data_IF_999458091888
#
_entry.id   IF_999458091888
#
_cell.length_a   1.000
_cell.length_b   1.000
_cell.length_c   1.000
_cell.angle_alpha   90.00
_cell.angle_beta   90.00
_cell.angle_gamma   90.00
#
_symmetry.space_group_name_H-M   'P 1'
#
loop_
_entity.id
_entity.type
_entity.pdbx_description
1 polymer ?
#
# COMPACT_ATOMS: atom_id res chain seq x y z
N UNK A 1 -24.00 22.17 -7.66
CA UNK A 1 -24.27 23.22 -8.22
C UNK A 1 -24.21 24.15 -7.05
N UNK A 2 -23.30 25.21 -7.14
CA UNK A 2 -23.27 25.71 -5.85
C UNK A 2 -24.06 27.30 -5.31
N UNK A 3 -24.86 27.18 -5.04
CA UNK A 3 -25.34 28.29 -4.33
C UNK A 3 -25.07 29.65 -3.77
N UNK A 4 -24.45 30.56 -4.45
CA UNK A 4 -24.01 31.31 -3.82
C UNK A 4 -24.34 32.78 -3.09
N UNK A 5 -26.13 32.30 -3.36
CA UNK A 5 -26.97 32.92 -2.09
C UNK A 5 -27.03 33.12 -1.08
N UNK A 6 -26.84 31.93 -0.17
CA UNK A 6 -26.29 31.49 0.48
C UNK A 6 -24.97 31.68 1.87
N UNK A 7 -25.64 32.88 2.93
CA UNK A 7 -24.79 33.14 3.58
C UNK A 7 -24.17 31.75 4.57
N UNK A 8 -22.93 31.92 4.87
CA UNK A 8 -22.56 30.24 5.62
C UNK A 8 -22.67 30.98 7.24
N UNK A 9 -23.30 30.46 7.48
CA UNK A 9 -23.94 30.79 9.15
C UNK A 9 -23.32 30.62 9.81
N UNK A 10 -22.14 28.77 9.47
CA UNK A 10 -21.48 28.18 10.72
C UNK A 10 -19.97 28.83 10.61
N UNK A 11 -19.77 29.78 11.66
CA UNK A 11 -18.37 29.66 12.20
C UNK A 11 -17.67 28.29 12.37
N UNK A 12 -16.54 27.67 12.31
CA UNK A 12 -15.83 26.71 13.21
C UNK A 12 -16.01 27.39 14.30
N UNK A 13 -16.22 26.36 15.44
CA UNK A 13 -16.10 26.68 17.29
C UNK A 13 -15.63 26.02 17.53
N UNK A 14 -14.77 26.19 18.78
CA UNK A 14 -13.28 25.60 19.82
C UNK A 14 -14.26 24.12 19.61
N UNK A 15 -15.63 24.11 20.37
CA UNK A 15 -16.51 22.96 21.01
C UNK A 15 -17.45 22.45 20.06
N UNK A 16 -17.70 21.44 19.72
CA UNK A 16 -18.83 21.03 19.11
C UNK A 16 -20.23 21.56 20.26
N UNK A 17 -21.29 21.45 19.23
CA UNK A 17 -22.43 22.06 20.10
C UNK A 17 -23.32 21.68 19.25
N UNK A 18 -25.07 21.05 19.83
CA UNK A 18 -26.31 20.14 18.87
C UNK A 18 -26.39 21.79 17.65
N UNK A 19 -26.01 22.85 17.62
CA UNK A 19 -25.93 23.85 17.16
C UNK A 19 -25.29 24.08 15.47
N UNK A 20 -24.03 23.12 16.23
CA UNK A 20 -22.96 23.07 15.12
C UNK A 20 -23.11 21.38 14.65
N UNK A 21 -24.26 21.05 14.85
CA UNK A 21 -24.04 18.99 14.52
C UNK A 21 -23.44 18.43 15.01
N UNK A 22 -22.53 18.90 16.34
CA UNK A 22 -21.52 18.30 17.05
C UNK A 22 -19.84 18.36 16.69
N UNK A 23 -19.89 19.10 16.52
CA UNK A 23 -18.37 19.66 15.38
C UNK A 23 -17.80 20.53 15.51
N UNK A 24 -16.67 20.67 16.20
CA UNK A 24 -15.88 22.10 16.43
C UNK A 24 -14.24 21.61 16.48
N UNK A 25 -13.32 22.30 16.81
CA UNK A 25 -11.85 22.10 16.41
C UNK A 25 -11.04 21.33 17.72
N UNK A 26 -12.04 21.35 19.08
CA UNK A 26 -11.16 20.10 19.91
C UNK A 26 -11.93 18.61 19.60
N UNK A 27 -13.08 18.71 18.89
CA UNK A 27 -13.40 17.42 18.88
C UNK A 27 -13.68 16.88 17.90
N UNK A 28 -12.76 17.50 16.24
CA UNK A 28 -12.64 16.58 15.59
C UNK A 28 -12.63 15.63 15.12
N UNK A 29 -11.12 14.87 15.97
CA UNK A 29 -10.69 14.08 15.65
C UNK A 29 -11.49 12.74 16.31
N UNK A 30 -12.23 12.80 17.21
CA UNK A 30 -12.97 11.46 18.01
C UNK A 30 -14.21 11.86 17.21
N UNK A 31 -14.83 12.63 16.46
CA UNK A 31 -16.28 12.90 16.03
C UNK A 31 -15.89 12.41 14.28
N UNK A 32 -14.64 12.37 13.94
CA UNK A 32 -14.15 11.86 12.27
C UNK A 32 -13.74 10.29 12.83
N UNK A 33 -13.52 9.80 13.35
CA UNK A 33 -13.34 8.07 14.14
C UNK A 33 -14.48 7.75 13.76
N UNK A 34 -15.55 7.74 14.83
CA UNK A 34 -16.82 7.84 14.72
C UNK A 34 -17.57 7.73 13.92
N UNK A 35 -17.18 8.81 13.02
CA UNK A 35 -18.00 9.03 11.74
C UNK A 35 -18.32 7.85 10.96
N UNK A 36 -19.83 7.54 10.49
CA UNK A 36 -20.22 7.27 9.20
C UNK A 36 -20.71 5.29 10.10
N UNK A 37 -20.43 4.72 8.87
CA UNK A 37 -20.35 3.40 9.02
C UNK A 37 -19.32 2.22 9.05
N UNK A 38 -19.72 0.68 8.78
CA UNK A 38 -18.52 -0.08 8.48
C UNK A 38 -18.28 -0.33 7.01
N UNK A 39 -19.12 0.19 6.26
CA UNK A 39 -19.10 0.28 4.68
C UNK A 39 -18.67 1.28 4.13
N UNK A 40 -17.61 2.02 4.31
CA UNK A 40 -16.75 2.80 3.43
C UNK A 40 -16.46 4.23 4.40
N UNK A 41 -17.11 4.50 5.44
CA UNK A 41 -17.28 5.52 6.11
C UNK A 41 -15.46 5.55 7.21
N UNK A 42 -15.08 6.68 8.06
CA UNK A 42 -13.83 6.56 8.47
C UNK A 42 -13.55 5.31 9.64
N UNK A 43 -14.72 5.09 10.28
CA UNK A 43 -14.78 4.15 10.91
C UNK A 43 -14.53 2.48 10.69
N UNK A 44 -15.00 2.22 9.02
CA UNK A 44 -15.06 0.96 8.44
C UNK A 44 -13.68 0.98 8.18
N UNK A 45 -13.25 1.63 7.29
CA UNK A 45 -11.30 2.07 6.72
C UNK A 45 -10.56 1.84 8.14
N UNK A 46 -10.72 2.50 8.86
CA UNK A 46 -9.77 2.61 10.72
C UNK A 46 -9.79 0.91 10.44
N UNK A 47 -10.63 0.36 10.99
CA UNK A 47 -10.85 -1.26 11.61
C UNK A 47 -10.28 -2.00 10.56
N UNK A 48 -10.81 -1.70 9.36
CA UNK A 48 -9.93 -2.59 7.67
C UNK A 48 -8.35 -2.30 8.04
N UNK A 49 -7.84 -1.26 8.59
CA UNK A 49 -6.43 -0.84 8.36
C UNK A 49 -6.02 -1.44 9.75
N UNK A 50 -6.29 -1.90 10.77
CA UNK A 50 -6.26 -2.32 12.10
C UNK A 50 -6.05 -3.97 11.65
N UNK A 51 -7.11 -4.31 11.36
CA UNK A 51 -7.05 -5.91 11.27
C UNK A 51 -6.37 -6.36 9.91
N UNK A 52 -6.26 -5.91 9.09
CA UNK A 52 -5.48 -6.28 7.98
C UNK A 52 -3.82 -5.98 8.62
N UNK A 53 -3.65 -4.99 8.91
CA UNK A 53 -2.03 -4.80 10.10
C UNK A 53 -1.88 -6.23 10.75
N UNK A 54 -2.91 -6.08 12.07
CA UNK A 54 -2.76 -7.08 12.61
C UNK A 54 -2.33 -8.84 11.99
N UNK A 55 -3.44 -9.22 10.62
CA UNK A 55 -3.30 -10.17 10.06
C UNK A 55 -1.72 -10.27 8.87
N UNK A 56 -1.09 -9.41 8.81
CA UNK A 56 0.11 -9.36 8.43
C UNK A 56 1.02 -9.90 9.29
N UNK A 57 0.79 -8.81 10.56
CA UNK A 57 1.79 -8.99 11.59
C UNK A 57 2.30 -10.76 11.86
N UNK A 58 1.23 -11.04 12.44
CA UNK A 58 1.27 -12.84 12.21
C UNK A 58 2.08 -13.63 11.08
N UNK A 59 1.42 -13.23 9.50
CA UNK A 59 1.90 -14.15 8.52
C UNK A 59 3.77 -13.26 8.52
N UNK A 60 4.16 -12.37 8.82
CA UNK A 60 5.15 -11.88 9.02
C UNK A 60 6.12 -12.59 9.77
N UNK A 61 5.39 -12.70 11.29
CA UNK A 61 6.57 -13.59 12.53
C UNK A 61 6.26 -15.01 11.66
N UNK A 62 5.68 -15.76 10.91
CA UNK A 62 5.95 -17.19 10.68
C UNK A 62 7.33 -17.14 9.80
N UNK A 63 7.74 -16.09 9.20
CA UNK A 63 9.07 -16.06 8.47
C UNK A 63 8.53 -17.06 7.29
N UNK A 64 7.56 -17.18 6.83
CA UNK A 64 7.13 -18.22 5.82
C UNK A 64 7.13 -17.28 4.50
N UNK A 65 7.26 -15.75 4.27
CA UNK A 65 7.78 -15.17 2.83
C UNK A 65 9.63 -15.30 2.71
N UNK A 66 10.05 -14.72 4.14
CA UNK A 66 11.58 -14.98 3.87
C UNK A 66 11.79 -16.34 3.36
N UNK A 67 11.61 -17.21 4.07
CA UNK A 67 12.05 -18.80 3.88
C UNK A 67 11.59 -19.30 2.43
N UNK A 68 10.22 -18.51 1.49
CA UNK A 68 10.04 -18.57 0.07
C UNK A 68 11.06 -18.14 -0.48
N UNK A 69 11.41 -16.57 -0.08
CA UNK A 69 12.46 -15.76 -1.27
C UNK A 69 13.64 -16.64 -1.17
N UNK A 70 14.21 -17.43 0.10
CA UNK A 70 15.39 -17.95 -0.07
C UNK A 70 15.44 -19.34 -0.77
N UNK A 71 14.16 -19.92 -0.39
CA UNK A 71 14.36 -21.52 -1.11
C UNK A 71 14.31 -20.96 -2.53
N UNK A 72 13.50 -20.06 -3.30
CA UNK A 72 13.44 -19.65 -4.68
C UNK A 72 15.13 -19.06 -5.11
N UNK A 73 15.70 -18.34 -4.08
CA UNK A 73 17.06 -17.84 -4.76
C UNK A 73 18.34 -18.77 -4.80
N UNK A 74 17.57 -20.27 -4.05
CA UNK A 74 18.57 -21.01 -3.51
C UNK A 74 18.41 -21.94 -4.63
N UNK A 75 17.18 -22.32 -5.09
CA UNK A 75 16.72 -23.18 -6.85
C UNK A 75 17.11 -22.15 -8.15
N UNK A 76 17.27 -21.33 -8.06
CA UNK A 76 17.92 -20.28 -9.20
C UNK A 76 19.31 -20.45 -9.21
N UNK A 77 20.33 -20.81 -8.06
CA UNK A 77 21.29 -21.19 -8.67
C UNK A 77 22.06 -21.72 -10.09
N UNK A 78 22.88 -20.76 -11.16
CA UNK A 78 23.39 -21.21 -12.02
C UNK A 78 22.29 -20.61 -12.94
N UNK A 79 21.37 -19.59 -12.97
CA UNK A 79 20.39 -19.74 -13.84
C UNK A 79 20.10 -17.98 -13.47
N UNK A 80 21.16 -17.42 -12.66
CA UNK A 80 21.46 -16.22 -13.05
C UNK A 80 20.82 -14.31 -13.60
N UNK A 81 20.76 -14.98 -14.94
CA UNK A 81 20.06 -14.25 -15.83
C UNK A 81 18.31 -14.80 -15.47
N UNK A 82 18.41 -15.33 -15.50
CA UNK A 82 16.70 -15.19 -15.26
C UNK A 82 16.24 -15.18 -13.69
N UNK A 83 17.27 -15.75 -13.20
CA UNK A 83 17.04 -14.97 -11.55
C UNK A 83 16.47 -13.65 -11.33
N UNK A 84 17.19 -13.01 -11.33
CA UNK A 84 16.83 -11.19 -11.34
C UNK A 84 15.75 -11.04 -11.50
N UNK A 85 15.03 -11.78 -12.69
CA UNK A 85 14.15 -10.45 -13.61
C UNK A 85 12.34 -11.34 -12.50
N UNK A 86 13.35 -12.87 -12.60
CA UNK A 86 12.07 -13.30 -11.43
C UNK A 86 11.81 -12.48 -10.59
N UNK A 87 12.94 -12.47 -9.82
CA UNK A 87 12.74 -11.85 -8.19
C UNK A 87 12.31 -10.23 -8.07
N UNK A 88 12.58 -9.54 -9.59
CA UNK A 88 12.15 -8.46 -9.70
C UNK A 88 10.52 -8.45 -9.84
N UNK A 89 10.15 -9.31 -10.59
CA UNK A 89 8.64 -9.74 -10.79
C UNK A 89 7.89 -9.98 -9.05
N UNK A 90 8.70 -10.91 -8.17
CA UNK A 90 8.42 -11.46 -7.36
C UNK A 90 8.47 -10.46 -5.83
N UNK A 91 9.22 -9.57 -6.10
CA UNK A 91 9.37 -7.85 -5.55
C UNK A 91 8.11 -7.29 -5.43
N UNK A 92 7.76 -7.16 -7.33
CA UNK A 92 7.12 -6.66 -7.28
C UNK A 92 5.51 -6.57 -7.40
N UNK A 93 5.60 -7.78 -7.29
CA UNK A 93 3.93 -8.75 -6.67
C UNK A 93 3.65 -8.41 -5.07
N UNK A 94 4.83 -8.30 -4.27
CA UNK A 94 4.70 -8.28 -3.60
C UNK A 94 4.11 -6.66 -3.06
N UNK A 95 4.64 -5.60 -3.38
CA UNK A 95 4.32 -4.16 -3.62
C UNK A 95 3.30 -4.02 -3.71
N UNK A 96 2.76 -5.02 -5.07
CA UNK A 96 1.30 -4.53 -5.84
C UNK A 96 0.19 -5.37 -4.96
N UNK A 97 0.41 -6.41 -4.30
CA UNK A 97 -0.42 -6.95 -3.39
C UNK A 97 -0.76 -6.41 -2.17
N UNK A 98 0.40 -6.86 -1.71
CA UNK A 98 0.67 -6.48 -0.16
C UNK A 98 1.37 -5.26 -0.20
N UNK A 99 1.31 -4.82 -0.34
CA UNK A 99 1.98 -2.88 -0.02
C UNK A 99 3.52 -3.20 0.45
N UNK A 100 4.50 -3.72 0.29
CA UNK A 100 5.30 -4.41 0.72
C UNK A 100 6.34 -3.08 0.32
N UNK A 101 6.44 -2.12 1.43
CA UNK A 101 7.60 -1.51 1.57
C UNK A 101 8.82 -1.21 2.19
N UNK A 102 8.88 -1.35 3.53
CA UNK A 102 9.99 -1.03 4.90
C UNK A 102 10.70 -2.82 4.69
N UNK A 103 9.31 -3.76 4.85
CA UNK A 103 9.61 -5.08 5.11
C UNK A 103 10.89 -5.50 3.91
N UNK A 104 10.84 -5.14 3.00
CA UNK A 104 11.85 -5.24 2.25
C UNK A 104 13.19 -4.74 2.49
N UNK A 105 13.41 -3.84 2.97
CA UNK A 105 14.88 -3.19 4.08
C UNK A 105 15.76 -4.67 4.31
N UNK A 106 15.31 -5.85 4.88
CA UNK A 106 16.07 -6.97 5.26
C UNK A 106 16.10 -7.85 4.40
N UNK A 107 15.52 -7.74 3.15
CA UNK A 107 15.34 -8.89 2.34
C UNK A 107 16.95 -7.79 1.25
N UNK A 108 16.91 -7.03 1.11
CA UNK A 108 18.20 -6.00 0.27
C UNK A 108 19.29 -6.34 1.19
N UNK A 109 19.40 -5.92 2.42
CA UNK A 109 20.38 -6.63 2.88
C UNK A 109 21.06 -7.89 2.90
N UNK A 110 20.31 -8.84 2.43
CA UNK A 110 20.90 -10.30 2.49
C UNK A 110 21.26 -10.62 1.15
N UNK A 111 20.32 -9.63 0.19
CA UNK A 111 20.61 -9.96 -1.38
C UNK A 111 21.65 -8.80 -1.82
N UNK A 112 22.14 -8.13 -1.22
CA UNK A 112 23.69 -7.04 -1.58
C UNK A 112 24.90 -8.09 -1.81
N UNK A 113 25.17 -8.82 -0.37
CA UNK A 113 25.99 -9.43 -0.75
C UNK A 113 25.78 -11.00 -1.95
N UNK A 114 24.59 -11.80 -2.28
CA UNK A 114 24.47 -12.41 -2.63
C UNK A 114 24.53 -12.15 -4.47
N UNK A 115 23.85 -11.03 -4.29
CA UNK A 115 24.15 -10.26 -6.18
C UNK A 115 25.39 -9.94 -6.49
N UNK A 116 26.37 -9.18 -5.68
CA UNK A 116 27.45 -9.31 -5.43
C UNK A 116 28.55 -10.20 -6.02
N UNK A 117 28.16 -11.06 -5.02
CA UNK A 117 29.04 -12.85 -5.31
C UNK A 117 28.54 -13.45 -6.84
N UNK A 118 27.28 -12.92 -7.27
CA UNK A 118 26.52 -13.40 -8.73
C UNK A 118 27.71 -12.82 -10.11
N UNK A 119 28.82 -11.35 -9.59
CA UNK A 119 29.35 -10.99 -10.34
C UNK A 119 28.54 -9.18 -10.87
N UNK A 120 27.47 -8.64 -10.21
CA UNK A 120 26.80 -7.62 -10.38
C UNK A 120 27.28 -6.39 -9.34
N UNK A 121 26.63 -5.21 -9.12
CA UNK A 121 26.97 -4.52 -7.69
C UNK A 121 25.66 -4.71 -6.93
N UNK A 122 25.63 -3.85 -5.85
CA UNK A 122 24.80 -3.47 -4.99
C UNK A 122 23.36 -2.89 -5.29
N UNK A 123 23.83 -1.90 -6.25
CA UNK A 123 22.88 -1.28 -7.27
C UNK A 123 21.94 -1.88 -7.50
N UNK A 124 21.97 -3.21 -8.40
CA UNK A 124 20.94 -4.46 -8.96
C UNK A 124 20.36 -4.77 -7.89
N UNK A 125 21.32 -5.15 -6.35
CA UNK A 125 20.57 -5.84 -5.60
C UNK A 125 19.18 -4.70 -4.63
N UNK A 126 19.74 -3.86 -4.72
CA UNK A 126 18.41 -2.92 -4.15
C UNK A 126 17.50 -2.62 -5.00
N UNK A 127 17.99 -2.66 -6.79
CA UNK A 127 16.79 -2.09 -7.49
C UNK A 127 15.78 -3.36 -7.85
N UNK A 128 16.18 -4.66 -7.46
CA UNK A 128 15.74 -5.59 -7.59
C UNK A 128 14.99 -6.30 -6.31
N UNK A 129 15.41 -5.70 -5.35
CA UNK A 129 14.25 -5.65 -4.25
C UNK A 129 13.46 -4.34 -3.84
N UNK A 130 14.50 -3.31 -3.36
CA UNK A 130 13.23 -2.30 -2.88
C UNK A 130 13.00 -1.24 -4.16
N UNK A 131 13.53 -1.05 -5.30
CA UNK A 131 12.95 -0.08 -6.06
C UNK A 131 11.84 -1.13 -7.22
N UNK A 132 11.72 -2.88 -7.17
CA UNK A 132 11.42 -3.56 -8.00
C UNK A 132 9.78 -3.41 -6.71
N UNK A 133 9.92 -3.52 -5.62
CA UNK A 133 8.59 -3.37 -4.43
C UNK A 133 8.28 -2.21 -4.74
N UNK A 134 8.42 -1.30 -4.67
CA UNK A 134 8.19 0.28 -5.21
C UNK A 134 6.99 0.53 -6.38
N UNK A 135 7.73 -0.49 -7.52
CA UNK A 135 7.20 0.24 -8.62
C UNK A 135 5.69 -0.83 -8.63
N UNK A 136 5.96 -1.99 -8.15
CA UNK A 136 4.52 -2.86 -7.75
C UNK A 136 3.30 -1.65 -6.63
N UNK A 137 4.30 -1.41 -6.13
CA UNK A 137 2.88 -0.56 -4.70
C UNK A 137 2.40 0.74 -5.51
N UNK A 138 3.43 1.71 -6.37
CA UNK A 138 3.34 2.64 -7.28
C UNK A 138 1.95 2.57 -8.43
N UNK A 139 1.97 1.25 -8.82
CA UNK A 139 1.07 0.67 -9.94
C UNK A 139 0.19 -0.24 -9.27
N UNK A 140 0.00 -0.81 -7.88
CA UNK A 140 -0.89 -1.64 -7.40
C UNK A 140 -1.77 -1.80 -7.92
N UNK A 141 -2.62 -3.12 -7.93
CA UNK A 141 -3.77 -3.27 -8.37
C UNK A 141 -4.92 -3.84 -7.48
N UNK A 142 -4.69 -4.15 -6.33
CA UNK A 142 -5.30 -4.80 -4.71
C UNK A 142 -4.76 -4.45 -3.75
N UNK A 143 -3.67 -3.51 -3.59
CA UNK A 143 -2.65 -3.11 -2.10
C UNK A 143 -4.09 -2.63 -1.21
N UNK A 144 -4.16 -3.46 0.23
CA UNK A 144 -5.49 -2.84 0.91
C UNK A 144 -4.73 -1.58 2.20
N UNK A 145 -3.82 -0.90 1.49
CA UNK A 145 -3.39 -0.17 2.57
C UNK A 145 -3.42 1.16 1.40
N UNK A 146 -2.94 0.92 0.07
CA UNK A 146 -3.29 1.87 -0.45
C UNK A 146 -4.38 2.46 -1.38
N UNK A 147 -4.83 0.83 -2.43
CA UNK A 147 -5.97 1.10 -3.66
C UNK A 147 -6.95 0.90 -2.42
N UNK A 148 -7.53 0.10 -2.09
CA UNK A 148 -8.75 -0.27 -1.24
C UNK A 148 -8.77 1.46 0.17
N UNK A 149 -8.27 1.35 0.81
CA UNK A 149 -8.12 2.89 1.60
C UNK A 149 -8.82 3.85 0.47
N UNK A 150 -8.03 4.15 -0.74
CA UNK A 150 -8.46 5.14 -1.88
C UNK A 150 -9.91 4.99 -2.08
N UNK A 151 -10.25 3.84 -2.73
CA UNK A 151 -11.64 3.04 -3.02
C UNK A 151 -12.36 3.83 -2.02
N UNK A 152 -11.89 2.86 -0.90
CA UNK A 152 -13.58 3.42 0.19
C UNK A 152 -13.44 5.09 0.45
N UNK A 153 -12.33 5.74 0.27
CA UNK A 153 -12.37 7.03 0.79
C UNK A 153 -13.20 7.98 -0.68
N UNK A 154 -12.71 7.44 -1.32
CA UNK A 154 -13.29 7.82 -2.95
C UNK A 154 -14.88 7.27 -2.97
N UNK A 155 -15.49 6.29 -2.05
CA UNK A 155 -16.44 5.98 -2.71
C UNK A 155 -16.88 5.32 -3.31
N UNK A 156 -15.85 4.34 -4.17
CA UNK A 156 -15.69 3.68 -5.34
C UNK A 156 -15.77 1.96 -5.23
N UNK A 157 -16.19 1.20 -5.82
CA UNK A 157 -16.01 -0.31 -5.43
C UNK A 157 -15.13 -0.47 -5.00
N UNK A 158 -14.55 -1.41 -4.48
CA UNK A 158 -12.81 -1.73 -4.04
C UNK A 158 -12.54 -3.09 -4.94
N UNK A 159 -11.58 -2.90 -5.62
CA UNK A 159 -10.85 -3.91 -6.57
C UNK A 159 -11.55 -2.78 -8.33
N UNK A 160 -12.61 -1.93 -8.08
CA UNK A 160 -12.86 -1.39 -9.78
C UNK A 160 -11.68 -0.88 -10.37
N UNK A 161 -11.39 -0.84 -11.69
CA UNK A 161 -10.30 -0.53 -12.38
C UNK A 161 -8.83 -1.30 -12.34
N UNK A 162 -9.08 -2.51 -11.44
CA UNK A 162 -8.34 -3.60 -11.06
C UNK A 162 -7.61 -4.20 -12.36
N UNK A 163 -8.04 -4.71 -13.55
CA UNK A 163 -8.02 -4.92 -15.05
C UNK A 163 -7.04 -3.71 -15.62
N UNK A 164 -7.25 -2.45 -15.85
CA UNK A 164 -6.33 -1.32 -16.00
C UNK A 164 -5.30 -1.78 -15.50
N UNK A 165 -5.17 -1.35 -14.06
CA UNK A 165 -3.94 -1.14 -13.02
C UNK A 165 -2.82 -2.81 -12.86
N UNK A 166 -3.97 -4.03 -13.37
CA UNK A 166 -3.16 -5.28 -13.85
C UNK A 166 -1.97 -4.95 -14.90
N UNK A 167 -2.95 -4.24 -16.22
CA UNK A 167 -2.07 -4.10 -17.36
C UNK A 167 -0.69 -3.15 -17.07
N UNK A 168 -0.89 -1.93 -16.27
CA UNK A 168 -0.04 -0.71 -15.95
C UNK A 168 0.78 -1.48 -14.98
N UNK A 169 0.63 -2.32 -13.94
CA UNK A 169 1.52 -3.29 -13.11
C UNK A 169 2.63 -3.92 -14.38
N UNK A 170 1.78 -4.99 -15.13
CA UNK A 170 2.69 -5.57 -15.81
C UNK A 170 3.54 -5.03 -16.59
N UNK A 171 3.31 -4.01 -17.50
CA UNK A 171 3.98 -3.12 -18.82
C UNK A 171 4.70 -2.86 -17.63
N UNK A 172 4.55 -1.78 -16.83
CA UNK A 172 5.51 -1.09 -16.05
C UNK A 172 6.82 -2.01 -15.29
N UNK A 173 6.84 -2.63 -14.68
CA UNK A 173 7.42 -3.97 -14.09
C UNK A 173 7.99 -4.69 -15.19
N UNK A 174 7.62 -4.76 -16.48
CA UNK A 174 8.43 -5.40 -17.26
C UNK A 174 9.79 -4.52 -17.62
N UNK A 175 9.04 -2.91 -18.05
CA UNK A 175 9.85 -2.45 -18.57
C UNK A 175 11.03 -2.17 -17.97
N UNK A 176 11.16 -1.75 -16.60
CA UNK A 176 11.76 -1.85 -15.65
C UNK A 176 12.60 -3.02 -15.25
N UNK A 177 11.99 -3.97 -15.57
CA UNK A 177 12.71 -5.65 -15.40
C UNK A 177 13.92 -5.93 -16.50
N UNK A 178 13.68 -4.96 -17.77
CA UNK A 178 14.34 -4.91 -19.18
C UNK A 178 15.73 -4.11 -18.93
N UNK A 179 14.75 -2.51 -18.41
CA UNK A 179 16.28 -1.88 -18.07
C UNK A 179 17.46 -2.01 -16.93
N UNK A 180 16.67 -2.86 -16.05
CA UNK A 180 17.67 -3.49 -14.91
C UNK A 180 18.34 -4.70 -15.37
N UNK A 181 17.71 -5.43 -16.37
CA UNK A 181 18.50 -6.21 -16.67
C UNK A 181 19.81 -5.92 -17.94
N UNK A 182 19.24 -4.90 -18.40
CA UNK A 182 20.69 -3.95 -19.24
C UNK A 182 21.55 -3.63 -18.28
N UNK A 183 20.86 -2.66 -17.41
CA UNK A 183 22.09 -2.53 -16.37
C UNK A 183 23.31 -3.52 -16.37
N UNK A 184 22.31 -4.39 -15.08
CA UNK A 184 23.33 -5.81 -14.69
C UNK A 184 23.95 -6.83 -16.15
N UNK A 185 23.51 -6.47 -16.98
CA UNK A 185 24.51 -7.50 -18.13
C UNK A 185 25.87 -6.28 -18.84
N UNK A 186 25.17 -4.67 -18.26
CA UNK A 186 26.68 -3.55 -18.60
C UNK A 186 27.86 -4.07 -17.45
N UNK A 187 27.21 -4.05 -15.96
CA UNK A 187 27.89 -3.95 -14.56
C UNK A 187 28.65 -5.45 -15.00
N UNK A 188 27.80 -6.33 -15.12
CA UNK A 188 28.97 -7.98 -15.49
C UNK A 188 29.73 -7.98 -16.30
N UNK A 189 29.74 -7.67 -17.04
CA UNK A 189 30.58 -7.29 -18.64
C UNK A 189 32.00 -6.17 -18.00
N UNK A 190 31.71 -5.59 -17.25
CA UNK A 190 32.95 -3.83 -16.61
C UNK A 190 32.01 -3.71 -15.08
N UNK A 191 32.57 -4.58 -14.32
CA UNK A 191 32.18 -4.04 -12.95
C UNK A 191 32.70 -2.63 -12.45
N UNK A 192 33.87 -2.11 -13.12
CA UNK A 192 34.49 -0.93 -13.20
C UNK A 192 33.66 0.25 -13.05
N UNK A 193 32.39 0.21 -14.46
CA UNK A 193 32.08 1.18 -14.23
C UNK A 193 30.71 1.13 -13.45
N UNK A 194 30.15 0.53 -12.07
CA UNK A 194 29.12 0.51 -11.34
C UNK A 194 29.38 1.62 -10.89
N UNK A 195 28.59 2.71 -9.88
CA UNK A 195 28.60 3.76 -9.39
C UNK A 195 29.31 3.16 -7.64
N UNK A 196 28.55 1.92 -7.21
CA UNK A 196 29.16 1.52 -6.46
C UNK A 196 30.23 0.46 -6.05
N UNK A 197 31.06 0.89 -7.11
CA UNK A 197 32.11 -0.82 -7.30
C UNK A 197 33.03 -0.43 -6.00
N UNK A 198 33.25 0.99 -5.66
CA UNK A 198 34.48 0.74 -4.25
C UNK A 198 33.61 0.69 -3.46
N UNK A 199 32.71 0.88 -2.93
CA UNK A 199 31.61 0.85 -1.50
C UNK A 199 31.32 -0.90 -1.62
N UNK A 200 31.12 -1.46 -2.63
CA UNK A 200 31.22 -2.91 -3.00
C UNK A 200 32.08 -3.71 -2.89
N UNK A 201 33.58 -3.47 -2.11
CA UNK A 201 34.94 -3.99 -2.07
C UNK A 201 34.35 -4.69 -0.94
N UNK A 202 33.92 -4.06 0.15
CA UNK A 202 33.62 -4.34 1.24
C UNK A 202 32.80 -5.59 1.39
N UNK A 203 31.99 -5.78 0.85
CA UNK A 203 31.43 -7.17 0.27
C UNK A 203 32.03 -8.27 -0.22
N UNK A 204 32.91 -7.81 -1.66
CA UNK A 204 33.76 -8.54 -2.32
C UNK A 204 34.46 -9.73 -1.03
N UNK A 205 35.19 -8.90 -0.12
CA UNK A 205 36.26 -8.96 0.82
C UNK A 205 35.78 -9.91 1.58
N UNK A 206 34.34 -10.18 2.40
CA UNK A 206 33.87 -10.23 3.17
C UNK A 206 32.71 -11.65 2.91
N UNK A 207 32.51 -11.52 1.65
CA UNK A 207 31.23 -12.62 1.24
C UNK A 207 31.73 -14.54 1.32
N UNK A 208 32.86 -14.50 2.36
CA UNK A 208 33.39 -16.00 2.15
C UNK A 208 32.83 -16.36 3.60
N UNK A 209 32.36 -15.37 4.52
CA UNK A 209 31.49 -15.23 6.10
C UNK A 209 30.29 -15.72 6.21
N UNK A 210 29.48 -14.96 5.18
CA UNK A 210 28.38 -15.00 5.26
C UNK A 210 27.37 -16.38 4.85
N UNK A 211 27.94 -18.01 4.19
CA UNK A 211 27.67 -18.83 4.06
C UNK A 211 26.37 -19.33 4.67
N UNK A 212 25.88 -19.48 5.90
CA UNK A 212 25.24 -20.36 6.95
C UNK A 212 23.99 -19.66 7.16
N UNK A 213 23.15 -18.89 6.63
CA UNK A 213 21.44 -18.58 7.27
C UNK A 213 21.00 -19.49 5.81
N UNK A 214 21.30 -20.90 5.55
CA UNK A 214 20.18 -22.07 4.43
C UNK A 214 18.70 -21.95 5.83
N UNK A 215 17.97 -20.99 6.03
CA UNK A 215 17.07 -21.24 6.62
C UNK A 215 15.72 -22.45 5.61
N UNK A 216 15.77 -23.20 6.29
CA UNK A 216 15.24 -24.51 5.86
C UNK A 216 13.53 -24.24 5.63
N UNK A 217 13.23 -24.10 4.06
CA UNK A 217 12.02 -23.83 3.49
C UNK A 217 11.21 -25.23 3.93
N UNK A 218 10.41 -25.26 4.83
CA UNK A 218 9.69 -26.24 6.38
C UNK A 218 8.23 -26.26 5.09
N UNK A 219 7.35 -27.32 5.26
CA UNK A 219 6.04 -27.41 4.56
C UNK A 219 5.23 -26.70 5.51
N UNK A 220 5.27 -26.16 6.73
CA UNK A 220 4.90 -24.94 7.27
C UNK A 220 4.78 -23.67 6.14
N UNK A 221 5.72 -23.24 5.95
CA UNK A 221 6.11 -22.33 5.25
C UNK A 221 5.75 -22.31 3.98
N UNK A 222 5.73 -23.48 3.08
CA UNK A 222 4.67 -24.02 2.40
C UNK A 222 3.10 -23.92 2.27
N UNK A 223 2.59 -23.88 3.62
CA UNK A 223 1.22 -23.90 3.51
C UNK A 223 0.66 -22.75 3.87
N UNK A 224 1.63 -22.19 4.81
CA UNK A 224 1.31 -20.72 5.08
C UNK A 224 1.66 -19.86 3.55
N UNK A 225 2.25 -19.86 3.04
CA UNK A 225 1.69 -19.18 1.59
C UNK A 225 0.78 -20.06 0.43
N UNK A 226 0.41 -21.27 0.64
CA UNK A 226 -0.15 -21.50 -0.35
C UNK A 226 -2.00 -20.86 0.72
N UNK A 227 -2.39 -20.68 1.85
CA UNK A 227 -3.18 -20.07 2.31
C UNK A 227 -3.66 -18.76 1.93
N UNK A 228 -1.96 -18.18 2.32
CA UNK A 228 -2.48 -16.53 1.60
C UNK A 228 -2.63 -16.75 0.17
N UNK A 229 -2.12 -17.22 -0.62
CA UNK A 229 -2.90 -17.46 -2.03
C UNK A 229 -4.24 -18.00 -2.02
N UNK A 230 -4.51 -18.82 -1.67
CA UNK A 230 -6.25 -19.12 -1.80
C UNK A 230 -7.17 -18.02 -0.87
N UNK A 231 -6.41 -17.51 0.16
CA UNK A 231 -7.49 -16.22 0.91
C UNK A 231 -7.61 -15.29 -0.24
N UNK A 232 -6.35 -14.74 -1.14
CA UNK A 232 -6.23 -13.73 -2.21
C UNK A 232 -7.12 -14.10 -3.01
N UNK A 233 -7.03 -15.25 -3.86
CA UNK A 233 -8.12 -15.88 -4.86
C UNK A 233 -9.46 -15.76 -3.96
N UNK A 234 -9.72 -15.94 -2.91
CA UNK A 234 -11.31 -16.02 -2.20
C UNK A 234 -11.35 -14.68 -1.88
N UNK A 235 -10.72 -13.61 -1.66
CA UNK A 235 -10.73 -11.98 -1.96
C UNK A 235 -11.52 -11.56 -3.44
N UNK A 236 -10.56 -11.89 -4.38
CA UNK A 236 -10.61 -11.19 -5.53
C UNK A 236 -12.27 -11.98 -5.88
N UNK A 237 -12.84 -13.57 -5.84
CA UNK A 237 -14.08 -13.73 -5.91
C UNK A 237 -15.56 -13.52 -5.25
N UNK A 238 -15.18 -13.15 -3.82
CA UNK A 238 -15.81 -12.86 -3.20
C UNK A 238 -16.51 -10.80 -3.56
N UNK A 239 -15.12 -10.03 -3.85
CA UNK A 239 -15.90 -8.89 -4.24
C UNK A 239 -16.27 -9.01 -6.07
N UNK A 240 -15.73 -9.93 -6.68
CA UNK A 240 -16.19 -9.59 -8.22
C UNK A 240 -17.44 -10.67 -8.01
N UNK A 241 -18.13 -11.53 -7.19
CA UNK A 241 -18.88 -11.86 -7.90
C UNK A 241 -20.32 -12.03 -6.50
N UNK A 242 -20.00 -11.78 -5.63
CA UNK A 242 -20.54 -11.61 -4.05
C UNK A 242 -20.68 -9.88 -4.26
N UNK A 243 -19.79 -9.01 -4.88
CA UNK A 243 -20.24 -7.80 -4.33
C UNK A 243 -19.26 -7.33 -2.70
N UNK A 244 -18.67 -8.49 -2.19
CA UNK A 244 -18.07 -8.16 -0.88
C UNK A 244 -17.21 -6.69 -0.67
N UNK A 245 -17.34 -6.16 0.73
CA UNK A 245 -16.15 -4.78 0.33
C UNK A 245 -15.93 -4.50 1.76
N UNK A 246 -15.89 -3.51 2.53
CA UNK A 246 -14.91 -3.61 3.51
C UNK A 246 -14.65 -4.62 4.72
N UNK A 247 -16.40 -4.62 4.97
CA UNK A 247 -16.68 -5.89 6.26
C UNK A 247 -15.66 -7.33 5.99
N UNK A 248 -16.34 -7.66 4.70
CA UNK A 248 -15.93 -8.98 4.76
C UNK A 248 -14.83 -9.29 4.12
N UNK A 249 -13.73 -8.46 3.27
CA UNK A 249 -12.41 -8.15 3.10
C UNK A 249 -11.43 -8.10 4.60
N UNK A 250 -12.20 -7.84 5.27
CA UNK A 250 -11.45 -7.36 6.59
C UNK A 250 -11.61 -8.98 7.45
N UNK A 251 -12.78 -9.38 7.12
CA UNK A 251 -12.87 -10.97 8.15
C UNK A 251 -12.02 -11.67 7.03
N UNK A 252 -11.92 -11.42 5.69
CA UNK A 252 -11.00 -12.73 5.05
C UNK A 252 -9.67 -12.77 5.28
N UNK A 253 -9.25 -11.20 5.49
CA UNK A 253 -7.51 -10.99 5.93
C UNK A 253 -7.66 -11.71 7.33
N UNK A 254 -8.44 -11.24 8.16
CA UNK A 254 -8.14 -11.99 9.48
C UNK A 254 -8.25 -13.16 9.70
N UNK A 255 -9.19 -13.82 8.41
CA UNK A 255 -9.44 -15.73 8.82
C UNK A 255 -7.55 -16.42 8.08
N UNK A 256 -7.09 -14.90 6.86
CA UNK A 256 -5.40 -15.19 6.63
C UNK A 256 -4.71 -15.36 7.40
N UNK A 257 -4.92 -14.52 8.77
CA UNK A 257 -3.63 -13.75 9.43
C UNK A 257 -3.45 -15.49 10.45
N UNK A 258 -4.99 -15.45 10.92
CA UNK A 258 -5.70 -16.54 11.84
C UNK A 258 -4.89 -18.38 11.49
N UNK A 259 -5.29 -18.61 10.43
CA UNK A 259 -5.16 -19.73 9.55
C UNK A 259 -3.35 -20.10 9.86
N UNK A 260 -2.66 -18.42 9.22
CA UNK A 260 -1.26 -18.88 9.11
C UNK A 260 -0.67 -18.66 10.25
N UNK A 261 -1.31 -17.99 11.39
CA UNK A 261 -0.83 -18.64 13.39
C UNK A 261 -0.56 -19.65 13.27
N UNK A 262 -2.13 -20.34 13.08
CA UNK A 262 -2.39 -21.69 13.43
C UNK A 262 -1.19 -22.87 13.29
N UNK A 263 -1.08 -22.71 11.48
CA UNK A 263 -0.29 -23.37 10.88
C UNK A 263 1.23 -23.37 11.45
N UNK A 264 1.50 -22.30 11.80
CA UNK A 264 3.07 -21.42 12.64
C UNK A 264 2.96 -22.37 13.54
N UNK A 265 2.20 -22.17 14.68
CA UNK A 265 2.23 -23.10 15.80
C UNK A 265 2.02 -24.88 15.79
N UNK A 266 1.36 -25.36 14.96
CA UNK A 266 1.27 -27.05 14.43
C UNK A 266 2.54 -26.96 14.04
N UNK A 267 3.07 -26.23 13.28
CA UNK A 267 4.72 -26.79 12.50
C UNK A 267 5.79 -26.27 13.67
N UNK A 268 5.61 -25.64 14.09
CA UNK A 268 6.23 -24.80 15.50
C UNK A 268 7.73 -23.81 14.34
N UNK A 269 6.96 -23.07 13.60
CA UNK A 269 7.62 -22.22 12.37
C UNK A 269 8.02 -20.81 13.57
N UNK A 270 9.37 -20.54 13.53
CA UNK A 270 10.35 -19.97 14.47
C UNK A 270 9.78 -19.72 15.72
N UNK A 271 9.42 -21.17 16.53
CA UNK A 271 9.37 -21.47 17.77
C UNK A 271 8.03 -20.58 18.33
N UNK A 272 6.78 -20.42 17.39
CA UNK A 272 5.76 -19.31 17.53
C UNK A 272 4.75 -20.48 18.61
N UNK A 273 4.76 -19.64 19.95
CA UNK A 273 3.69 -20.07 20.47
C UNK A 273 1.83 -19.76 20.22
N UNK A 274 0.81 -19.86 20.54
CA UNK A 274 -0.45 -19.22 20.86
C UNK A 274 -0.45 -17.63 21.33
N UNK A 275 0.48 -17.74 22.22
CA UNK A 275 0.51 -15.95 22.60
C UNK A 275 1.56 -14.87 21.39
N UNK A 276 2.03 -15.90 20.69
CA UNK A 276 2.90 -15.04 19.75
C UNK A 276 2.13 -14.64 18.79
N UNK A 277 1.34 -15.67 18.23
CA UNK A 277 -0.27 -15.37 17.45
C UNK A 277 -0.63 -13.41 17.95
N UNK A 278 -1.05 -14.25 19.47
CA UNK A 278 -1.84 -12.40 19.39
C UNK A 278 -0.82 -11.37 19.78
N UNK A 279 -0.01 -11.71 20.21
CA UNK A 279 1.16 -10.41 20.23
C UNK A 279 1.79 -10.05 18.89
N UNK A 280 1.96 -10.84 17.79
CA UNK A 280 1.98 -10.68 16.35
C UNK A 280 1.06 -10.06 15.99
N UNK A 281 -0.10 -10.11 15.77
CA UNK A 281 -1.72 -9.27 15.56
C UNK A 281 -1.79 -7.91 16.34
N UNK A 282 -1.45 -7.73 17.68
CA UNK A 282 -1.07 -6.71 18.58
C UNK A 282 -0.14 -6.23 17.56
N UNK A 283 0.75 -6.37 17.46
CA UNK A 283 2.05 -5.73 16.65
C UNK A 283 1.50 -5.14 15.72
N UNK A 284 1.55 -5.58 14.79
CA UNK A 284 0.80 -5.36 13.08
C UNK A 284 -0.06 -4.39 13.15
N UNK A 285 -1.70 -4.43 14.07
CA UNK A 285 -2.37 -3.27 14.34
C UNK A 285 -1.74 -1.99 15.02
N UNK A 286 -0.83 -2.21 15.84
CA UNK A 286 -0.32 -1.00 16.37
C UNK A 286 0.78 -0.47 15.58
N UNK A 287 1.46 -1.19 14.70
CA UNK A 287 2.24 -0.60 13.20
C UNK A 287 1.39 0.56 12.14
N UNK A 288 -0.12 -0.08 12.27
CA UNK A 288 -0.95 0.93 11.40
C UNK A 288 -1.85 1.84 12.34
N UNK A 289 -1.62 1.90 13.42
CA UNK A 289 -2.51 2.60 14.43
C UNK A 289 -2.39 4.29 13.98
N UNK A 290 -1.46 5.07 14.15
CA UNK A 290 -1.18 5.72 13.32
C UNK A 290 -1.54 6.17 11.81
N UNK A 291 -1.92 5.83 11.14
CA UNK A 291 -2.61 5.68 9.65
C UNK A 291 -4.70 5.50 9.96
N UNK A 292 -4.81 4.66 11.16
CA UNK A 292 -6.44 4.74 11.29
C UNK A 292 -6.67 5.94 11.45
N UNK A 293 -5.59 6.27 12.59
CA UNK A 293 -5.84 7.64 13.22
C UNK A 293 -6.04 8.70 12.24
N UNK A 294 -5.36 9.28 11.34
CA UNK A 294 -5.18 9.83 9.91
C UNK A 294 -6.35 9.72 9.27
N UNK A 295 -7.07 8.73 9.47
CA UNK A 295 -8.18 8.71 8.41
C UNK A 295 -9.44 9.31 9.27
N UNK A 296 -9.08 9.25 10.60
CA UNK A 296 -10.38 9.46 11.47
C UNK A 296 -9.94 10.91 11.43
N UNK A 297 -8.85 11.36 11.56
CA UNK A 297 -8.47 13.03 11.01
C UNK A 297 -9.28 13.59 10.35
N UNK A 298 -8.49 13.20 9.06
CA UNK A 298 -9.34 13.53 7.91
C UNK A 298 -10.73 14.08 7.65
N UNK A 299 -11.35 12.77 8.22
CA UNK A 299 -12.93 12.79 8.53
C UNK A 299 -13.42 13.94 8.94
N UNK A 300 -12.73 13.82 10.48
CA UNK A 300 -12.75 15.42 11.09
C UNK A 300 -12.79 16.73 10.74
N UNK A 301 -11.71 16.69 9.89
CA UNK A 301 -11.67 18.21 8.86
C UNK A 301 -12.90 18.33 8.28
N UNK A 302 -13.10 17.29 7.64
CA UNK A 302 -14.53 17.22 6.56
C UNK A 302 -15.29 17.41 7.57
N UNK A 303 -15.70 16.98 8.33
CA UNK A 303 -16.52 17.44 9.31
C UNK A 303 -16.98 18.68 9.71
N UNK A 304 -15.54 19.33 9.97
CA UNK A 304 -15.60 20.98 10.71
C UNK A 304 -15.61 21.94 9.04
N UNK A 305 -15.25 21.35 8.31
CA UNK A 305 -15.42 22.10 6.91
C UNK A 305 -16.37 22.36 6.36
N UNK A 306 -17.65 21.56 6.98
CA UNK A 306 -18.97 21.46 6.41
C UNK A 306 -19.88 20.15 6.03
N UNK A 307 -18.44 19.15 5.87
CA UNK A 307 -19.33 17.97 5.33
C UNK A 307 -18.76 17.79 4.16
N UNK A 308 -18.97 16.78 3.32
CA UNK A 308 -19.01 16.35 1.68
C UNK A 308 -19.85 16.66 0.86
N UNK A 309 -21.20 16.87 1.25
CA UNK A 309 -22.98 17.16 0.82
C UNK A 309 -22.18 18.46 -0.40
N UNK A 310 -22.60 18.06 -1.66
CA UNK A 310 -22.13 19.12 -2.22
C UNK A 310 -23.93 20.06 -2.52
N UNK A 311 -24.81 19.97 -2.05
CA UNK A 311 -25.99 20.66 -1.74
C UNK A 311 -26.09 21.52 -0.69
N UNK A 312 -25.02 21.32 -0.04
CA UNK A 312 -25.00 22.12 1.31
C UNK A 312 -23.48 23.05 1.31
N UNK A 313 -24.26 24.56 1.60
CA UNK A 313 -23.17 25.69 1.38
C UNK A 313 -21.99 25.69 2.89
N UNK A 314 -20.33 25.21 2.65
CA UNK A 314 -19.79 24.73 3.29
C UNK A 314 -18.49 25.36 2.83
N UNK A 315 -17.79 25.32 3.93
CA UNK A 315 -16.12 25.97 3.31
C UNK A 315 -15.40 25.47 2.42
N UNK A 316 -15.69 23.47 2.29
CA UNK A 316 -14.90 22.61 1.75
C UNK A 316 -15.82 23.17 0.17
N UNK A 317 -16.75 23.47 0.15
CA UNK A 317 -17.52 23.78 -1.43
C UNK A 317 -17.07 25.03 -2.06
N UNK A 318 -16.32 25.76 -0.98
CA UNK A 318 -16.30 26.77 -1.50
C UNK A 318 -14.56 26.48 -1.97
N UNK A 319 -13.93 26.13 -1.39
CA UNK A 319 -12.80 25.81 -1.57
C UNK A 319 -13.11 25.05 -2.96
N UNK A 320 -13.54 23.75 -3.07
CA UNK A 320 -13.57 22.68 -4.25
C UNK A 320 -14.11 23.72 -5.60
N UNK A 321 -15.17 24.66 -5.53
CA UNK A 321 -15.56 25.16 -6.50
C UNK A 321 -14.56 26.21 -7.29
N UNK A 322 -13.70 26.86 -5.93
CA UNK A 322 -12.83 27.68 -6.97
C UNK A 322 -11.57 26.85 -7.54
N UNK A 323 -11.02 26.04 -7.24
CA UNK A 323 -10.51 25.03 -7.99
C UNK A 323 -10.87 24.44 -9.24
N UNK A 324 -12.18 24.55 -8.83
CA UNK A 324 -12.64 24.03 -10.05
C UNK A 324 -13.27 24.83 -11.33
N UNK A 325 -13.17 26.35 -10.75
CA UNK A 325 -13.39 27.39 -11.93
C UNK A 325 -11.83 27.51 -12.49
N UNK A 326 -11.03 26.79 -11.63
CA UNK A 326 -9.40 27.36 -12.62
C UNK A 326 -9.56 26.39 -13.74
N UNK A 327 -10.53 25.22 -14.03
CA UNK A 327 -10.30 24.23 -14.44
C UNK A 327 -11.71 23.97 -15.57
N UNK A 328 -12.66 25.25 -15.28
CA UNK A 328 -12.95 25.26 -16.10
C UNK A 328 -12.88 25.35 -17.22
N UNK A 329 -13.45 24.62 -18.74
CA UNK A 329 -13.12 24.52 -20.13
C UNK A 329 -12.28 24.12 -20.49
N UNK A 330 -11.19 23.23 -19.45
CA UNK A 330 -10.23 22.63 -19.47
C UNK A 330 -10.42 21.45 -19.75
N UNK A 331 -10.31 20.55 -20.73
CA UNK A 331 -10.19 18.72 -21.14
C UNK A 331 -10.24 18.08 -20.17
N UNK A 332 -11.17 17.08 -19.74
CA UNK A 332 -11.03 16.07 -18.44
C UNK A 332 -9.59 15.12 -18.37
N UNK A 333 -8.53 15.44 -19.33
CA UNK A 333 -7.34 14.41 -19.48
C UNK A 333 -6.33 15.59 -18.41
N UNK A 334 -6.78 17.53 -18.53
CA UNK A 334 -5.94 18.40 -17.81
C UNK A 334 -6.04 18.01 -16.51
N UNK A 335 -7.19 17.82 -16.10
CA UNK A 335 -7.94 17.54 -14.95
C UNK A 335 -7.12 16.70 -14.04
N UNK A 336 -7.10 15.39 -14.77
CA UNK A 336 -6.03 14.19 -14.20
C UNK A 336 -4.95 14.66 -14.13
N UNK A 337 -4.03 15.46 -15.02
CA UNK A 337 -2.72 15.27 -15.16
C UNK A 337 -2.39 16.36 -14.03
N UNK A 338 -3.55 17.22 -13.32
CA UNK A 338 -3.72 18.30 -12.58
C UNK A 338 -3.18 17.31 -10.73
N UNK A 339 -4.06 16.58 -10.90
CA UNK A 339 -4.61 15.85 -9.86
C UNK A 339 -3.16 14.72 -10.01
N UNK A 340 -2.85 14.12 -10.78
CA UNK A 340 -1.41 13.38 -10.54
C UNK A 340 0.04 13.78 -10.15
N UNK A 341 -0.17 15.45 -10.57
CA UNK A 341 1.25 16.39 -10.47
C UNK A 341 0.79 16.66 -8.69
N UNK A 342 -0.16 16.99 -8.65
CA UNK A 342 -0.51 17.22 -7.31
C UNK A 342 -0.13 16.33 -6.03
N UNK A 343 -0.81 14.88 -6.27
CA UNK A 343 -0.14 14.01 -5.86
C UNK A 343 0.60 13.35 -5.18
N UNK A 344 1.48 13.88 -6.53
CA UNK A 344 3.34 13.14 -6.85
C UNK A 344 3.86 14.41 -6.15
N UNK A 345 3.59 15.65 -6.14
CA UNK A 345 4.34 16.78 -4.97
C UNK A 345 4.20 16.52 -3.59
N UNK A 346 2.75 15.81 -3.52
CA UNK A 346 2.15 15.84 -2.06
C UNK A 346 3.10 14.36 -1.34
N UNK A 347 3.09 13.65 -2.23
CA UNK A 347 3.69 12.44 -1.70
C UNK A 347 5.19 12.20 -1.09
N UNK A 348 6.14 13.91 -1.64
CA UNK A 348 7.21 14.47 -1.46
C UNK A 348 7.35 14.41 0.31
N UNK A 349 6.20 15.05 0.46
CA UNK A 349 6.32 15.47 2.35
C UNK A 349 5.19 14.23 2.47
N UNK A 350 4.47 13.55 2.48
CA UNK A 350 3.60 12.29 3.11
C UNK A 350 3.93 11.49 2.33
N UNK A 351 5.00 10.54 2.62
CA UNK A 351 5.36 9.60 2.06
C UNK A 351 4.76 8.01 2.20
N UNK A 352 3.65 8.16 3.30
CA UNK A 352 2.85 6.76 3.45
C UNK A 352 1.89 6.61 2.47
N UNK A 353 1.56 5.52 1.73
CA UNK A 353 0.38 5.61 0.65
C UNK A 353 -0.94 5.55 1.34
N UNK A 354 -1.28 5.20 2.17
CA UNK A 354 -2.35 5.04 3.06
C UNK A 354 -2.39 6.54 3.80
N UNK A 355 -1.50 6.95 4.43
CA UNK A 355 -1.39 7.77 4.86
C UNK A 355 -1.59 9.13 3.84
N UNK A 356 -1.56 9.29 2.42
CA UNK A 356 -1.58 10.25 1.71
C UNK A 356 -3.67 10.00 1.16
N UNK A 357 -3.67 8.88 0.72
CA UNK A 357 -4.78 8.46 0.35
C UNK A 357 -5.96 9.09 1.31
N UNK A 358 -6.09 9.27 2.46
CA UNK A 358 -6.58 9.72 3.81
C UNK A 358 -6.66 10.99 3.88
N UNK A 359 -5.68 11.59 3.39
CA UNK A 359 -5.46 13.26 3.19
C UNK A 359 -5.90 13.60 2.34
N UNK A 360 -5.63 13.41 1.36
CA UNK A 360 -6.12 13.83 -0.27
C UNK A 360 -7.31 13.24 -0.91
N UNK A 361 -7.75 12.28 -0.68
CA UNK A 361 -8.82 11.70 -1.54
C UNK A 361 -10.19 12.07 -1.17
N UNK A 362 -10.33 12.66 0.44
CA UNK A 362 -11.96 13.21 0.63
C UNK A 362 -11.77 14.84 -0.17
N UNK A 363 -10.47 15.27 -1.14
CA UNK A 363 -10.88 16.78 -1.55
C UNK A 363 -10.40 15.89 -3.06
N UNK A 364 -9.92 14.86 -3.60
CA UNK A 364 -9.66 14.58 -4.86
C UNK A 364 -11.05 13.62 -5.31
N UNK A 365 -11.47 13.42 -4.42
CA UNK A 365 -12.59 12.35 -5.24
C UNK A 365 -13.97 13.32 -5.40
N UNK A 366 -14.40 14.20 -5.11
CA UNK A 366 -15.22 15.74 -5.10
C UNK A 366 -14.75 16.33 -6.32
N UNK A 367 -13.41 17.07 -6.34
CA UNK A 367 -13.14 17.88 -7.36
C UNK A 367 -12.63 16.70 -8.92
N UNK A 368 -12.95 15.48 -8.80
CA UNK A 368 -12.63 14.88 -9.92
C UNK A 368 -14.54 14.94 -10.74
N UNK A 369 -15.28 15.00 -9.91
CA UNK A 369 -16.46 15.12 -10.05
C UNK A 369 -16.75 16.22 -10.96
N UNK A 370 -16.25 17.59 -10.26
CA UNK A 370 -16.26 18.47 -10.90
C UNK A 370 -15.73 18.76 -11.76
N UNK A 371 -14.40 18.39 -12.46
CA UNK A 371 -13.57 18.05 -13.33
C UNK A 371 -14.32 17.50 -14.99
N UNK A 372 -15.47 16.70 -14.51
CA UNK A 372 -15.52 15.41 -15.33
C UNK A 372 -14.66 14.70 -15.32
N UNK A 373 -14.10 13.85 -14.20
CA UNK A 373 -13.11 13.09 -14.33
C UNK A 373 -13.85 11.64 -13.38
N UNK A 374 -13.45 10.45 -13.90
CA UNK A 374 -14.26 9.94 -13.14
C UNK A 374 -13.17 9.83 -11.35
N UNK A 375 -14.09 9.37 -10.32
CA UNK A 375 -13.50 9.20 -8.90
C UNK A 375 -12.33 8.06 -9.33
N UNK A 376 -12.55 7.23 -9.98
CA UNK A 376 -11.55 5.93 -10.36
C UNK A 376 -10.19 6.28 -10.65
N UNK A 377 -10.04 8.03 -11.67
CA UNK A 377 -8.67 7.65 -12.39
C UNK A 377 -8.42 8.67 -10.71
N UNK A 378 -9.18 9.57 -10.13
CA UNK A 378 -8.46 10.24 -8.98
C UNK A 378 -8.07 9.33 -8.01
N UNK A 379 -8.61 7.96 -7.98
CA UNK A 379 -7.84 6.73 -7.01
C UNK A 379 -6.57 6.52 -7.48
N UNK A 380 -6.72 6.48 -9.23
CA UNK A 380 -5.32 6.27 -10.09
C UNK A 380 -4.00 6.95 -9.71
N UNK A 381 -4.84 8.69 -9.81
CA UNK A 381 -3.48 9.45 -9.55
C UNK A 381 -2.69 9.80 -8.01
#
# INVERSE_FOLDING_TARGET
IYDTSKKLHRTARVWGTDDTGGFGFLNFVFEGLTSGDKYGSAVGIAALILVVGGAFGIIMRTGAIEAGIFAFISKTKGLERLALPLLFFAFSFGGATFGMAEEVIPFAMIMVPFVIALGYDSIVAVTVTYAASQIGNGTSWMSPFSVAVAQGIADVPVLSGATFRLIMWFVVTSLSAIYLMIYAEKIRKNPEKSLSYKSDNYFREHIQKTNDENKPFLLGHKLVLVEMLLVLIWIIWGVTQKGYYIPEIASQFFVMGLAAGITAVFFNLEGMSINDVASSFQSGASDLAGTAIVVGMAKGILLVLGGSDANVASALNTVLHSIGELLVGAPAWLGAWVMYIFQSLFNLVVTSNSGQAALTMPIMAPLADIVGVSRQVAVLA
#
